data_IF_481603500496
#
_entry.id   IF_481603500496
#
_cell.length_a   1.000
_cell.length_b   1.000
_cell.length_c   1.000
_cell.angle_alpha   90.00
_cell.angle_beta   90.00
_cell.angle_gamma   90.00
#
_symmetry.space_group_name_H-M   'P 1'
#
loop_
_entity.id
_entity.type
_entity.pdbx_description
1 polymer ?
#
# COMPACT_ATOMS: atom_id res chain seq x y z
N UNK A 1 32.60 18.14 -51.46
CA UNK A 1 32.96 19.31 -50.72
C UNK A 1 31.52 19.18 -49.62
N UNK A 2 31.95 19.00 -48.43
CA UNK A 2 31.29 18.37 -47.64
C UNK A 2 30.50 20.00 -46.35
N UNK A 3 29.82 20.47 -46.72
CA UNK A 3 29.82 21.65 -45.70
C UNK A 3 29.19 21.14 -44.37
N UNK A 4 29.82 21.01 -43.43
CA UNK A 4 29.54 20.67 -42.06
C UNK A 4 29.29 21.76 -41.23
N UNK A 5 27.87 22.44 -41.48
CA UNK A 5 27.46 23.56 -40.45
C UNK A 5 27.94 23.53 -38.95
N UNK A 6 29.00 23.75 -38.54
CA UNK A 6 29.08 23.70 -37.01
C UNK A 6 27.73 24.62 -36.44
N UNK A 7 26.89 24.22 -36.16
CA UNK A 7 25.97 24.56 -35.18
C UNK A 7 26.75 25.29 -33.44
N UNK A 8 26.28 26.36 -33.71
CA UNK A 8 27.05 27.60 -32.65
C UNK A 8 27.19 26.59 -31.08
N UNK A 9 28.18 26.91 -29.94
CA UNK A 9 27.98 26.00 -28.93
C UNK A 9 26.83 26.48 -27.98
N UNK A 10 26.84 28.10 -28.39
CA UNK A 10 25.45 28.84 -27.02
C UNK A 10 24.62 27.83 -28.09
N UNK A 11 24.21 27.56 -28.86
CA UNK A 11 22.93 27.14 -29.44
C UNK A 11 22.72 25.70 -29.04
N UNK A 12 23.59 24.52 -28.73
CA UNK A 12 23.71 23.28 -28.39
C UNK A 12 23.29 23.36 -26.90
N UNK A 13 24.23 24.46 -25.87
CA UNK A 13 23.60 25.25 -24.76
C UNK A 13 22.41 25.22 -24.76
N UNK A 14 21.94 26.46 -25.12
CA UNK A 14 20.43 26.78 -25.43
C UNK A 14 19.23 25.24 -25.29
N UNK A 15 19.44 24.32 -26.38
CA UNK A 15 18.58 23.20 -26.98
C UNK A 15 18.89 22.75 -25.63
N UNK A 16 19.81 22.23 -25.41
CA UNK A 16 19.78 21.22 -24.21
C UNK A 16 19.45 21.74 -22.96
N UNK A 17 19.62 22.91 -21.89
CA UNK A 17 18.79 23.83 -21.05
C UNK A 17 17.27 23.57 -21.97
N UNK A 18 16.31 23.82 -22.61
CA UNK A 18 15.31 24.00 -23.00
C UNK A 18 14.86 22.59 -23.01
N UNK A 19 15.89 21.71 -23.42
CA UNK A 19 15.10 19.78 -23.14
C UNK A 19 15.00 19.33 -21.66
N UNK A 20 15.73 19.86 -20.96
CA UNK A 20 16.27 19.55 -19.78
C UNK A 20 14.73 20.34 -18.69
N UNK A 21 14.23 21.33 -19.07
CA UNK A 21 12.71 22.20 -18.81
C UNK A 21 11.42 21.38 -19.35
N UNK A 22 12.06 21.16 -20.37
CA UNK A 22 10.46 20.00 -20.51
C UNK A 22 9.94 18.81 -20.59
N UNK A 23 10.97 18.47 -19.79
CA UNK A 23 11.26 16.58 -19.20
C UNK A 23 10.49 16.97 -17.78
N UNK A 24 10.92 18.16 -17.18
CA UNK A 24 10.22 18.70 -15.67
C UNK A 24 8.92 18.98 -15.60
N UNK A 25 7.49 18.97 -16.55
CA UNK A 25 6.75 19.16 -16.45
C UNK A 25 5.97 18.18 -16.96
N UNK A 26 6.25 16.82 -16.75
CA UNK A 26 5.47 15.50 -16.93
C UNK A 26 5.50 14.82 -15.76
N UNK A 27 5.55 15.34 -14.70
CA UNK A 27 5.27 14.65 -12.99
C UNK A 27 4.04 15.49 -12.43
N UNK A 28 3.46 15.85 -13.22
CA UNK A 28 1.86 16.26 -12.65
C UNK A 28 0.79 14.64 -12.38
N UNK A 29 1.56 14.01 -11.42
CA UNK A 29 0.38 13.19 -10.83
C UNK A 29 -0.59 13.96 -10.75
N UNK A 30 -1.68 13.24 -11.75
CA UNK A 30 -3.72 14.53 -11.22
C UNK A 30 -3.83 13.73 -10.18
N UNK A 31 -3.73 14.19 -8.81
CA UNK A 31 -3.74 14.11 -7.68
C UNK A 31 -5.66 13.33 -8.14
N UNK A 32 -5.35 11.81 -7.48
CA UNK A 32 -6.93 11.21 -7.73
C UNK A 32 -7.73 11.88 -6.90
N UNK A 33 -8.75 12.78 -6.86
CA UNK A 33 -9.64 12.94 -6.12
C UNK A 33 -10.68 11.86 -5.47
N UNK A 34 -9.93 12.11 -3.41
CA UNK A 34 -10.80 11.29 -2.66
C UNK A 34 -12.13 10.13 -2.85
N UNK A 35 -12.07 9.27 -2.97
CA UNK A 35 -13.65 8.54 -2.81
C UNK A 35 -14.09 8.75 -1.33
N UNK A 36 -15.03 9.53 -1.63
CA UNK A 36 -16.05 9.94 -0.57
C UNK A 36 -17.17 8.80 -0.02
N UNK A 37 -17.29 8.19 0.75
CA UNK A 37 -18.73 7.25 0.37
C UNK A 37 -19.48 7.02 2.01
N UNK A 38 -20.59 6.41 2.02
CA UNK A 38 -21.18 7.38 3.05
C UNK A 38 -21.71 6.26 4.06
N UNK A 39 -21.64 4.92 3.58
CA UNK A 39 -22.09 3.57 4.21
C UNK A 39 -20.63 2.88 4.79
N UNK A 40 -19.82 2.77 4.17
CA UNK A 40 -18.73 2.36 4.54
C UNK A 40 -17.82 1.96 3.09
N UNK A 41 -16.29 1.41 3.69
CA UNK A 41 -15.37 1.17 2.29
C UNK A 41 -14.57 0.12 2.99
N UNK A 42 -13.83 -1.08 2.10
CA UNK A 42 -13.22 -2.24 2.21
C UNK A 42 -12.25 -1.46 1.16
N UNK A 43 -10.43 -2.15 2.11
CA UNK A 43 -9.83 -1.75 0.59
C UNK A 43 -8.79 -2.57 1.39
N UNK A 44 -7.73 -3.22 0.58
CA UNK A 44 -7.05 -4.00 0.99
C UNK A 44 -5.96 -4.71 -0.43
N UNK A 45 -4.58 -4.91 -0.39
CA UNK A 45 -4.04 -6.05 -1.21
C UNK A 45 -4.79 -6.56 -2.61
N UNK A 46 -6.01 -7.32 -2.23
CA UNK A 46 -6.55 -8.26 -2.33
C UNK A 46 -8.04 -7.90 -2.87
N UNK A 47 -8.40 -8.10 -4.27
CA UNK A 47 -9.67 -7.36 -4.87
C UNK A 47 -10.67 -8.56 -3.74
N UNK A 48 -10.35 -9.60 -3.67
CA UNK A 48 -11.27 -10.85 -3.35
C UNK A 48 -11.54 -10.56 -1.54
N UNK A 49 -10.36 -10.18 -1.05
CA UNK A 49 -10.00 -9.91 0.10
C UNK A 49 -11.02 -8.81 0.77
N UNK A 50 -11.12 -7.50 -0.16
CA UNK A 50 -11.76 -6.40 -0.46
C UNK A 50 -13.56 -6.80 -0.51
N UNK A 51 -13.76 -7.97 -0.77
CA UNK A 51 -14.89 -8.17 -1.26
C UNK A 51 -15.57 -9.02 -0.46
N UNK A 52 -14.66 -10.00 0.35
CA UNK A 52 -15.32 -10.62 1.69
C UNK A 52 -15.47 -9.81 3.08
N UNK A 53 -14.49 -8.80 3.16
CA UNK A 53 -14.86 -7.85 4.21
C UNK A 53 -16.10 -6.86 3.69
N UNK A 54 -16.31 -6.37 2.39
CA UNK A 54 -17.61 -5.77 2.17
C UNK A 54 -18.52 -6.92 2.82
N UNK A 55 -18.74 -8.09 2.03
CA UNK A 55 -19.85 -9.19 2.36
C UNK A 55 -20.02 -9.10 3.76
N UNK A 56 -19.39 -8.75 4.57
CA UNK A 56 -19.49 -9.00 6.23
C UNK A 56 -20.21 -7.22 6.24
N UNK A 57 -19.31 -6.15 5.74
CA UNK A 57 -20.28 -5.10 6.22
C UNK A 57 -21.93 -5.26 5.29
N UNK A 58 -22.61 -5.67 4.03
CA UNK A 58 -23.72 -6.16 3.83
C UNK A 58 -24.58 -6.88 4.48
N UNK A 59 -23.91 -8.22 5.71
CA UNK A 59 -24.44 -9.11 6.38
C UNK A 59 -25.03 -8.04 7.81
N UNK A 60 -24.65 -6.68 7.91
CA UNK A 60 -24.85 -6.11 8.94
C UNK A 60 -23.78 -6.35 9.91
N UNK A 61 -22.51 -6.49 9.71
CA UNK A 61 -20.95 -6.28 10.30
C UNK A 61 -20.71 -5.02 10.43
N UNK A 62 -19.88 -4.56 11.55
CA UNK A 62 -19.26 -3.54 11.42
C UNK A 62 -17.68 -3.56 11.05
N UNK A 63 -17.12 -2.17 11.23
CA UNK A 63 -16.06 -2.43 10.47
C UNK A 63 -14.77 -3.36 11.08
N UNK A 64 -14.97 -3.87 12.40
CA UNK A 64 -13.97 -5.27 13.01
C UNK A 64 -14.14 -6.36 12.44
N UNK A 65 -15.77 -6.55 11.86
CA UNK A 65 -16.33 -7.69 11.23
C UNK A 65 -15.76 -8.01 9.82
N UNK A 66 -15.44 -6.62 9.32
CA UNK A 66 -14.99 -6.73 8.03
C UNK A 66 -13.72 -6.66 8.15
N UNK A 67 -13.28 -6.43 9.29
CA UNK A 67 -11.53 -6.56 8.90
C UNK A 67 -10.84 -7.88 9.40
N UNK A 68 -12.05 -8.35 10.05
CA UNK A 68 -11.09 -9.59 10.55
C UNK A 68 -11.41 -10.71 8.98
N UNK A 69 -13.58 -10.45 8.08
CA UNK A 69 -13.51 -11.11 7.31
C UNK A 69 -12.13 -10.72 6.05
N UNK A 70 -12.24 -10.15 5.98
CA UNK A 70 -10.78 -9.26 4.91
C UNK A 70 -9.38 -9.98 5.50
N UNK A 71 -8.71 -10.20 6.50
CA UNK A 71 -7.22 -10.56 7.03
C UNK A 71 -8.13 -11.98 6.72
N UNK A 72 -8.59 -13.01 7.18
CA UNK A 72 -8.88 -13.90 6.53
C UNK A 72 -8.75 -14.44 5.30
N UNK A 73 -9.62 -13.65 4.55
CA UNK A 73 -9.58 -13.73 3.07
C UNK A 73 -8.10 -13.26 2.33
N UNK A 74 -7.15 -12.45 3.09
CA UNK A 74 -5.61 -12.57 2.92
C UNK A 74 -5.14 -13.71 2.93
N UNK A 75 -5.11 -14.55 3.92
CA UNK A 75 -4.58 -15.30 4.14
C UNK A 75 -4.56 -16.45 2.97
N UNK A 76 -5.38 -16.41 2.31
CA UNK A 76 -5.49 -17.30 1.21
C UNK A 76 -5.05 -16.64 -0.04
N UNK A 77 -5.43 -15.09 -1.05
CA UNK A 77 -5.32 -15.01 -1.55
C UNK A 77 -4.20 -13.44 -1.84
N UNK A 78 -3.28 -13.48 -0.56
CA UNK A 78 -1.93 -12.71 -0.72
C UNK A 78 -1.45 -13.43 0.36
N UNK A 79 -1.05 -14.81 -0.12
CA UNK A 79 0.00 -15.48 1.53
C UNK A 79 1.50 -15.11 1.85
N UNK A 80 1.96 -14.48 1.06
CA UNK A 80 3.20 -13.36 1.10
C UNK A 80 3.14 -13.15 2.12
N UNK A 81 2.15 -11.88 2.44
CA UNK A 81 1.94 -10.83 3.89
C UNK A 81 0.79 -11.55 4.42
N UNK A 82 -0.35 -12.36 4.04
CA UNK A 82 -1.34 -12.80 4.51
C UNK A 82 -1.69 -14.37 5.37
N UNK A 83 -1.65 -14.07 6.62
CA UNK A 83 -1.55 -15.25 7.51
C UNK A 83 -2.44 -15.12 8.90
N UNK A 84 -2.74 -16.68 9.23
CA UNK A 84 -3.19 -17.38 10.30
C UNK A 84 -2.00 -17.18 11.09
N UNK A 85 -2.03 -16.73 12.66
CA UNK A 85 -1.27 -17.19 12.95
C UNK A 85 0.25 -15.96 13.01
N UNK A 86 0.01 -15.08 12.01
CA UNK A 86 0.98 -13.92 12.12
C UNK A 86 0.40 -12.86 12.99
N UNK A 87 1.21 -11.90 12.93
CA UNK A 87 1.15 -10.60 14.15
C UNK A 87 0.14 -8.99 13.20
N UNK A 88 0.20 -8.32 13.74
CA UNK A 88 0.35 -6.77 13.49
C UNK A 88 -0.42 -5.84 13.99
N UNK A 89 -0.68 -4.76 13.62
CA UNK A 89 -1.24 -4.01 14.48
C UNK A 89 -3.05 -3.30 14.06
N UNK A 90 -3.71 -2.68 14.90
CA UNK A 90 -5.06 -2.35 14.42
C UNK A 90 -5.08 -1.45 15.53
N UNK A 91 -5.79 0.17 14.18
CA UNK A 91 -5.87 1.42 14.47
C UNK A 91 -7.71 1.16 14.72
N UNK A 92 -8.14 1.60 16.11
CA UNK A 92 -9.77 1.31 15.54
C UNK A 92 -10.10 2.64 16.29
N UNK A 93 -11.14 3.28 15.62
CA UNK A 93 -11.65 3.92 16.27
C UNK A 93 -12.66 4.32 16.52
N UNK A 94 -13.90 4.51 17.34
CA UNK A 94 -14.81 4.27 17.77
C UNK A 94 -16.21 5.38 17.17
N UNK A 95 -17.51 4.93 17.15
CA UNK A 95 -18.46 6.08 17.14
C UNK A 95 -18.41 7.42 18.28
N UNK A 96 -17.81 6.23 19.49
CA UNK A 96 -17.85 7.76 20.51
C UNK A 96 -16.72 8.62 20.89
N UNK A 97 -15.70 8.23 19.19
CA UNK A 97 -14.56 9.16 19.03
C UNK A 97 -13.48 9.08 19.54
N UNK A 98 -13.52 8.05 20.17
CA UNK A 98 -12.29 7.08 20.99
C UNK A 98 -11.66 6.19 20.03
N UNK A 99 -10.17 6.69 20.18
CA UNK A 99 -9.55 6.20 19.35
C UNK A 99 -8.75 4.70 20.47
N UNK A 100 -8.46 3.76 19.65
CA UNK A 100 -7.44 3.05 20.84
C UNK A 100 -6.70 2.05 19.84
N UNK A 101 -5.12 1.30 19.93
CA UNK A 101 -4.33 0.45 19.41
C UNK A 101 -4.28 -0.72 19.71
N UNK A 102 -4.44 -1.72 18.90
CA UNK A 102 -4.04 -2.75 19.31
C UNK A 102 -2.60 -3.47 18.80
N UNK A 103 -1.42 -3.87 19.49
CA UNK A 103 -0.08 -4.22 19.30
C UNK A 103 -0.36 -5.90 19.64
N UNK A 104 -0.63 -6.33 18.26
CA UNK A 104 -0.53 -7.97 18.15
C UNK A 104 0.39 -8.41 17.62
N UNK A 105 1.84 -8.28 17.12
CA UNK A 105 2.86 -8.82 16.87
C UNK A 105 2.89 -10.03 17.61
N UNK A 106 4.00 -10.87 16.99
CA UNK A 106 4.30 -11.98 17.19
C UNK A 106 5.79 -11.50 17.96
N UNK A 107 6.18 -12.90 19.42
CA UNK A 107 6.85 -12.80 20.08
C UNK A 107 7.20 -14.32 19.32
N UNK A 108 9.18 -14.36 19.31
CA UNK A 108 9.15 -15.77 19.59
C UNK A 108 9.30 -16.67 20.65
N UNK A 109 9.35 -18.27 19.96
CA UNK A 109 8.97 -18.91 21.20
C UNK A 109 9.87 -18.94 22.37
N UNK A 110 9.16 -19.10 23.64
CA UNK A 110 10.47 -19.20 24.50
C UNK A 110 11.26 -20.31 24.74
N UNK A 111 11.05 -21.00 23.68
CA UNK A 111 12.35 -21.99 23.15
C UNK A 111 12.85 -21.91 22.31
N UNK A 112 13.14 -20.32 21.90
CA UNK A 112 13.97 -19.80 20.74
C UNK A 112 15.33 -19.70 21.17
N UNK A 113 16.18 -19.95 20.51
CA UNK A 113 17.22 -19.48 21.12
C UNK A 113 18.14 -18.74 19.30
N UNK A 114 18.90 -18.25 19.89
CA UNK A 114 19.98 -17.62 18.49
C UNK A 114 20.19 -18.61 17.46
N UNK A 115 21.31 -19.82 17.78
CA UNK A 115 21.22 -20.73 17.36
C UNK A 115 20.52 -21.45 16.95
N UNK A 116 19.30 -21.92 16.74
CA UNK A 116 18.50 -22.88 16.89
C UNK A 116 17.88 -23.16 15.39
N UNK A 117 18.72 -21.99 14.38
CA UNK A 117 18.56 -22.51 12.75
C UNK A 117 20.02 -22.61 12.09
N UNK A 118 20.96 -22.98 13.27
CA UNK A 118 22.57 -23.59 12.54
C UNK A 118 22.92 -24.83 12.49
N UNK A 119 23.14 -25.10 11.44
CA UNK A 119 23.29 -26.55 11.34
C UNK A 119 21.97 -27.59 10.74
N UNK A 120 21.12 -27.09 10.48
CA UNK A 120 19.96 -27.82 9.46
C UNK A 120 20.57 -27.86 8.06
#
# INVERSE_FOLDING_TARGET
MSHRRLINPSIKSFVFFLSLMLVSTSFSEGGRTPLRVKNGIVTSASRLASEAGFGALKQGGNAVDAAIATAFALAVTWPSAGNIGGGGFMVYHGEDGHATTFDFREKAPLAATERMYLGL
#
